data_IF_733932394048
#
_entry.id   IF_733932394048
#
_cell.length_a   1.000
_cell.length_b   1.000
_cell.length_c   1.000
_cell.angle_alpha   90.00
_cell.angle_beta   90.00
_cell.angle_gamma   90.00
#
_symmetry.space_group_name_H-M   'P 1'
#
loop_
_entity.id
_entity.type
_entity.pdbx_description
1 polymer ?
#
# COMPACT_ATOMS: atom_id res chain seq x y z
N UNK A 1 -9.66 -63.06 46.34
CA UNK A 1 -9.21 -62.50 47.06
C UNK A 1 -10.86 -61.95 47.82
N UNK A 2 -11.08 -62.64 49.29
CA UNK A 2 -11.38 -62.18 50.46
C UNK A 2 -12.39 -61.03 50.36
N UNK A 3 -13.96 -61.00 50.64
CA UNK A 3 -14.16 -61.26 51.75
C UNK A 3 -14.89 -60.21 52.60
N UNK A 4 -16.56 -59.90 52.52
CA UNK A 4 -17.30 -60.33 53.51
C UNK A 4 -17.26 -58.84 54.47
N UNK A 5 -18.80 -58.60 54.18
CA UNK A 5 -19.37 -58.68 55.71
C UNK A 5 -21.20 -58.06 55.24
N UNK A 6 -21.88 -58.98 55.24
CA UNK A 6 -22.91 -59.38 56.75
C UNK A 6 -24.00 -58.37 57.29
N UNK A 7 -24.66 -58.55 58.02
CA UNK A 7 -25.82 -59.15 58.11
C UNK A 7 -26.59 -58.57 58.77
N UNK A 8 -27.95 -58.90 58.83
CA UNK A 8 -28.78 -59.20 59.89
C UNK A 8 -30.46 -58.07 60.13
N UNK A 9 -31.35 -58.93 59.93
CA UNK A 9 -32.39 -59.43 60.30
C UNK A 9 -33.17 -58.94 62.02
N UNK A 10 -34.42 -58.61 61.82
CA UNK A 10 -35.41 -58.71 63.10
C UNK A 10 -36.02 -57.36 63.21
N UNK A 11 -37.29 -57.01 62.93
CA UNK A 11 -38.36 -58.08 64.07
C UNK A 11 -39.51 -57.32 63.66
N UNK A 12 -41.01 -58.22 63.20
CA UNK A 12 -42.53 -58.04 63.94
C UNK A 12 -42.81 -56.89 63.90
N UNK A 13 -43.67 -56.54 63.47
CA UNK A 13 -45.19 -56.56 64.24
C UNK A 13 -46.38 -56.48 63.21
N UNK A 14 -46.95 -57.37 63.18
CA UNK A 14 -48.23 -57.27 62.81
C UNK A 14 -49.08 -56.27 64.30
N UNK A 15 -49.84 -55.19 63.33
CA UNK A 15 -51.12 -55.01 64.18
C UNK A 15 -51.84 -53.84 63.25
N UNK A 16 -52.83 -54.06 62.32
CA UNK A 16 -53.77 -53.55 61.85
C UNK A 16 -53.87 -52.60 62.84
N UNK A 17 -53.80 -51.44 62.26
CA UNK A 17 -54.80 -50.27 62.37
C UNK A 17 -55.49 -50.69 61.35
N UNK A 18 -56.64 -51.06 61.26
CA UNK A 18 -58.25 -50.75 60.19
C UNK A 18 -58.56 -48.98 60.76
N UNK A 19 -57.60 -48.13 60.14
CA UNK A 19 -58.45 -47.09 59.95
C UNK A 19 -59.04 -47.21 59.06
N UNK A 20 -60.50 -47.59 59.40
CA UNK A 20 -61.60 -47.23 58.26
C UNK A 20 -61.64 -45.91 57.46
N UNK A 21 -61.48 -46.01 56.42
CA UNK A 21 -61.33 -44.49 55.60
C UNK A 21 -61.19 -45.19 54.14
N UNK A 22 -62.74 -45.55 53.44
CA UNK A 22 -62.93 -44.99 51.97
C UNK A 22 -61.85 -45.15 51.19
N UNK A 23 -61.24 -46.27 50.57
CA UNK A 23 -59.90 -46.15 49.79
C UNK A 23 -59.97 -45.56 48.78
N UNK A 24 -58.96 -44.57 48.43
CA UNK A 24 -59.19 -43.84 47.20
C UNK A 24 -58.92 -44.84 45.65
N UNK A 25 -59.35 -44.37 44.85
CA UNK A 25 -59.94 -45.30 43.64
C UNK A 25 -58.70 -44.87 42.66
N UNK A 26 -57.68 -45.71 42.74
CA UNK A 26 -56.23 -46.10 41.82
C UNK A 26 -56.71 -45.59 40.72
N UNK A 27 -56.14 -45.09 39.82
CA UNK A 27 -56.53 -44.58 38.23
C UNK A 27 -55.04 -45.25 37.52
N UNK A 28 -55.09 -45.31 36.34
CA UNK A 28 -53.85 -45.92 35.63
C UNK A 28 -53.33 -44.47 34.93
N UNK A 29 -52.51 -44.16 35.09
CA UNK A 29 -52.19 -42.68 34.86
C UNK A 29 -51.93 -42.55 33.09
N UNK A 30 -51.50 -43.54 32.23
CA UNK A 30 -51.40 -43.78 30.84
C UNK A 30 -52.35 -43.78 30.34
N UNK A 31 -53.58 -44.12 31.28
CA UNK A 31 -55.27 -44.15 30.31
C UNK A 31 -55.97 -42.69 30.54
N UNK A 32 -54.85 -41.82 31.56
CA UNK A 32 -55.81 -40.57 31.84
C UNK A 32 -55.10 -39.61 31.23
N UNK A 33 -53.42 -39.78 30.73
CA UNK A 33 -53.05 -38.77 29.71
C UNK A 33 -52.26 -39.39 28.29
N UNK A 34 -52.74 -37.51 27.23
CA UNK A 34 -51.84 -38.38 25.69
C UNK A 34 -50.46 -37.69 25.82
N UNK A 35 -49.51 -38.36 25.33
CA UNK A 35 -48.05 -37.51 25.65
C UNK A 35 -48.36 -36.84 23.99
N UNK A 36 -48.02 -35.61 24.14
CA UNK A 36 -47.98 -34.60 22.37
C UNK A 36 -46.62 -34.14 22.72
N UNK A 37 -46.07 -34.58 21.73
CA UNK A 37 -44.23 -34.54 20.81
C UNK A 37 -44.72 -33.20 20.01
N UNK A 38 -43.92 -31.87 20.36
CA UNK A 38 -44.06 -30.78 19.67
C UNK A 38 -42.44 -30.38 19.60
N UNK A 39 -42.30 -29.37 18.31
CA UNK A 39 -40.94 -29.27 17.38
C UNK A 39 -40.37 -30.43 16.73
N UNK A 40 -38.92 -30.37 16.62
CA UNK A 40 -38.18 -30.88 15.42
C UNK A 40 -37.18 -31.77 16.22
N UNK A 41 -36.77 -33.14 15.46
CA UNK A 41 -35.60 -33.72 16.11
C UNK A 41 -34.51 -33.35 16.31
N UNK A 42 -34.13 -33.21 17.43
CA UNK A 42 -33.09 -32.68 17.89
C UNK A 42 -33.41 -31.38 18.54
N UNK A 43 -34.05 -30.52 18.47
CA UNK A 43 -35.28 -29.23 19.35
C UNK A 43 -36.62 -29.57 20.01
N UNK A 44 -37.17 -31.06 20.20
CA UNK A 44 -38.15 -31.53 20.68
C UNK A 44 -38.58 -31.08 22.00
N UNK A 45 -39.75 -31.57 22.06
CA UNK A 45 -40.38 -30.69 23.51
C UNK A 45 -41.49 -32.17 23.64
N UNK A 46 -41.81 -32.54 24.94
CA UNK A 46 -43.06 -33.59 25.52
C UNK A 46 -43.93 -32.81 26.33
N UNK A 47 -45.09 -32.70 26.15
CA UNK A 47 -46.74 -32.08 26.65
C UNK A 47 -47.44 -33.29 27.39
N UNK A 48 -47.92 -33.23 28.27
CA UNK A 48 -49.09 -33.87 28.44
C UNK A 48 -50.00 -33.38 28.33
N UNK A 49 -51.21 -34.41 27.69
CA UNK A 49 -52.98 -33.61 27.93
C UNK A 49 -53.72 -34.75 28.47
N UNK A 50 -54.60 -34.57 29.05
CA UNK A 50 -55.36 -34.99 29.59
C UNK A 50 -56.69 -35.93 28.92
N UNK A 51 -57.17 -37.04 28.34
CA UNK A 51 -57.50 -37.84 27.69
C UNK A 51 -58.97 -37.72 28.00
N UNK A 52 -59.66 -36.31 27.05
CA UNK A 52 -60.81 -36.34 27.95
C UNK A 52 -62.06 -37.31 27.93
N UNK A 53 -62.08 -38.20 27.35
CA UNK A 53 -62.99 -39.42 26.82
C UNK A 53 -62.59 -40.46 28.28
N UNK A 54 -61.40 -40.66 28.42
CA UNK A 54 -61.50 -41.15 30.00
C UNK A 54 -61.77 -40.22 31.21
N UNK A 55 -61.22 -39.44 31.48
CA UNK A 55 -61.91 -38.18 32.38
C UNK A 55 -62.69 -38.28 32.30
N UNK A 56 -63.54 -38.08 31.38
CA UNK A 56 -64.92 -38.13 31.46
C UNK A 56 -65.70 -39.16 31.99
N UNK A 57 -64.89 -40.40 31.99
CA UNK A 57 -65.57 -41.61 32.46
C UNK A 57 -65.83 -41.99 33.78
N UNK A 58 -64.42 -41.07 34.11
CA UNK A 58 -64.12 -40.79 35.82
C UNK A 58 -64.88 -40.45 36.53
N UNK A 59 -65.68 -39.01 35.98
CA UNK A 59 -66.52 -38.23 36.73
C UNK A 59 -67.59 -38.86 36.67
N UNK A 60 -68.49 -38.99 35.51
CA UNK A 60 -69.32 -39.85 35.19
C UNK A 60 -69.67 -41.51 36.27
N UNK A 61 -68.50 -42.45 36.26
CA UNK A 61 -68.55 -43.32 36.89
C UNK A 61 -68.89 -42.89 38.50
N UNK A 62 -68.79 -41.81 39.18
CA UNK A 62 -68.96 -41.20 40.59
C UNK A 62 -69.94 -40.93 40.88
N UNK A 63 -70.17 -40.54 39.80
CA UNK A 63 -71.67 -39.69 39.57
C UNK A 63 -73.22 -40.37 39.98
N UNK A 64 -72.85 -41.63 39.19
CA UNK A 64 -73.97 -42.91 39.02
C UNK A 64 -75.11 -42.79 37.69
N UNK A 65 -74.36 -41.36 37.39
CA UNK A 65 -75.31 -41.20 35.54
C UNK A 65 -74.60 -41.88 34.44
N UNK A 66 -75.33 -42.19 33.80
CA UNK A 66 -74.72 -42.80 32.29
C UNK A 66 -74.49 -42.15 30.86
N UNK A 67 -75.22 -41.03 31.06
CA UNK A 67 -75.55 -40.28 29.82
C UNK A 67 -74.12 -38.76 29.57
N UNK A 68 -73.82 -38.67 28.81
CA UNK A 68 -72.34 -37.06 28.07
C UNK A 68 -73.83 -35.68 28.25
N UNK A 69 -75.07 -35.87 28.35
CA UNK A 69 -75.53 -34.54 28.42
C UNK A 69 -76.24 -34.18 29.84
N UNK A 70 -75.33 -35.13 30.74
CA UNK A 70 -75.61 -34.95 32.50
C UNK A 70 -74.49 -33.86 33.07
N UNK A 71 -73.78 -33.22 32.05
CA UNK A 71 -72.50 -32.61 32.44
C UNK A 71 -72.63 -30.93 32.91
N UNK A 72 -73.26 -30.36 32.06
CA UNK A 72 -73.76 -29.20 32.69
C UNK A 72 -73.54 -28.68 34.33
N UNK A 73 -72.79 -28.00 34.31
CA UNK A 73 -72.90 -28.19 35.89
C UNK A 73 -71.38 -28.67 36.65
N UNK A 74 -71.17 -29.53 36.23
CA UNK A 74 -70.04 -30.21 36.89
C UNK A 74 -68.51 -29.87 37.16
N UNK A 75 -68.61 -28.53 36.45
CA UNK A 75 -67.02 -27.99 36.59
C UNK A 75 -66.71 -27.97 37.66
N UNK A 76 -67.30 -27.79 39.36
CA UNK A 76 -67.21 -27.66 40.93
C UNK A 76 -66.91 -29.29 41.36
N UNK A 77 -67.14 -30.27 40.63
CA UNK A 77 -66.96 -31.52 40.82
C UNK A 77 -64.89 -31.81 41.29
N UNK A 78 -64.96 -32.37 42.76
CA UNK A 78 -63.68 -32.61 43.40
C UNK A 78 -63.18 -33.37 41.82
N UNK A 79 -63.31 -34.20 41.34
CA UNK A 79 -62.58 -35.22 40.15
C UNK A 79 -61.88 -34.42 39.42
N UNK A 80 -63.00 -33.34 38.36
CA UNK A 80 -62.34 -32.58 37.64
C UNK A 80 -61.61 -31.56 37.78
N UNK A 81 -61.52 -30.79 39.42
CA UNK A 81 -60.13 -30.04 40.30
C UNK A 81 -59.16 -30.74 40.38
N UNK A 82 -59.66 -32.32 40.61
CA UNK A 82 -58.41 -32.95 40.66
C UNK A 82 -57.31 -33.67 39.56
N UNK A 83 -58.08 -33.85 38.13
CA UNK A 83 -57.74 -34.31 36.86
C UNK A 83 -56.64 -32.71 36.41
N UNK A 84 -57.08 -31.51 36.95
CA UNK A 84 -57.08 -30.59 36.32
C UNK A 84 -55.57 -30.24 37.48
N UNK A 85 -55.41 -30.62 38.48
CA UNK A 85 -54.30 -29.98 38.91
C UNK A 85 -52.86 -31.28 38.63
N UNK A 86 -53.24 -32.08 38.04
CA UNK A 86 -52.05 -33.40 36.82
C UNK A 86 -51.36 -32.34 35.75
N UNK A 87 -50.25 -32.47 36.28
CA UNK A 87 -49.18 -31.66 35.18
C UNK A 87 -47.91 -32.57 35.62
N UNK A 88 -47.87 -32.53 33.84
CA UNK A 88 -46.19 -32.13 33.68
C UNK A 88 -45.23 -31.89 34.69
N UNK A 89 -44.40 -32.54 35.54
CA UNK A 89 -43.26 -31.20 36.25
C UNK A 89 -41.93 -31.47 35.90
N UNK A 90 -40.99 -32.57 35.29
CA UNK A 90 -40.03 -32.82 34.56
C UNK A 90 -39.74 -33.57 34.24
N UNK A 91 -39.01 -33.67 33.15
CA UNK A 91 -38.74 -34.87 31.71
C UNK A 91 -37.10 -34.95 32.26
N UNK A 92 -37.21 -36.52 32.50
CA UNK A 92 -35.50 -37.06 33.10
C UNK A 92 -35.11 -37.56 31.95
N UNK A 93 -33.94 -37.33 32.03
CA UNK A 93 -33.09 -38.41 30.59
C UNK A 93 -31.67 -38.26 30.98
N UNK A 94 -30.56 -39.08 30.69
CA UNK A 94 -29.39 -38.89 30.57
C UNK A 94 -28.71 -38.35 28.97
N UNK A 95 -28.47 -37.08 30.05
CA UNK A 95 -28.08 -35.65 28.57
C UNK A 95 -29.12 -34.85 28.28
N UNK A 96 -30.53 -35.30 28.46
CA UNK A 96 -31.56 -34.60 27.56
C UNK A 96 -32.55 -33.80 28.28
N UNK A 97 -32.44 -32.52 28.44
CA UNK A 97 -33.79 -31.48 28.27
C UNK A 97 -34.91 -31.56 27.48
N UNK A 98 -35.81 -31.22 28.53
CA UNK A 98 -37.21 -30.89 27.87
C UNK A 98 -37.14 -29.48 26.77
N UNK A 99 -37.11 -29.39 25.24
CA UNK A 99 -36.71 -28.46 24.34
C UNK A 99 -35.06 -29.27 23.69
N UNK A 100 -34.68 -29.90 24.01
CA UNK A 100 -33.15 -30.90 23.11
C UNK A 100 -33.90 -32.01 22.68
N UNK A 101 -35.17 -32.41 23.03
CA UNK A 101 -35.50 -34.12 22.41
C UNK A 101 -35.06 -34.48 21.41
N UNK A 102 -35.03 -35.80 20.74
CA UNK A 102 -34.54 -36.80 19.73
C UNK A 102 -35.85 -37.64 19.52
N UNK A 103 -35.96 -38.06 18.55
CA UNK A 103 -36.44 -39.32 17.88
C UNK A 103 -35.69 -40.20 18.50
N UNK A 104 -36.18 -41.67 19.03
CA UNK A 104 -34.92 -42.44 19.41
C UNK A 104 -34.31 -42.22 21.50
N UNK A 105 -35.27 -40.77 21.91
CA UNK A 105 -34.62 -40.53 23.46
C UNK A 105 -35.75 -41.19 24.01
N UNK A 106 -35.36 -41.93 25.44
CA UNK A 106 -35.64 -42.64 26.28
C UNK A 106 -35.85 -42.12 27.46
N UNK A 107 -36.89 -41.40 27.42
CA UNK A 107 -37.20 -40.29 28.62
C UNK A 107 -38.24 -40.62 30.21
N UNK A 108 -38.03 -40.15 31.19
CA UNK A 108 -39.35 -40.94 32.29
C UNK A 108 -39.93 -39.32 32.46
N UNK A 109 -41.21 -39.05 32.35
CA UNK A 109 -42.14 -38.46 32.40
C UNK A 109 -42.69 -37.89 33.92
N UNK A 110 -41.55 -36.90 34.54
CA UNK A 110 -42.31 -36.60 36.00
C UNK A 110 -43.91 -36.39 36.37
N UNK A 111 -44.92 -36.71 36.78
CA UNK A 111 -46.04 -35.98 37.12
C UNK A 111 -45.58 -35.61 38.33
N UNK A 112 -46.55 -34.41 39.14
CA UNK A 112 -47.05 -33.95 39.94
C UNK A 112 -49.02 -33.44 40.29
N UNK A 113 -49.68 -34.01 40.93
CA UNK A 113 -50.86 -33.20 41.70
C UNK A 113 -51.20 -33.08 42.76
N UNK A 114 -52.16 -32.53 42.75
CA UNK A 114 -52.32 -31.56 44.39
C UNK A 114 -52.68 -32.84 45.33
N UNK A 115 -51.91 -33.33 46.12
CA UNK A 115 -52.25 -34.27 47.37
C UNK A 115 -53.79 -33.75 48.20
N UNK A 116 -54.28 -32.58 48.11
CA UNK A 116 -55.07 -32.37 48.72
C UNK A 116 -56.99 -32.57 47.80
N UNK A 117 -56.37 -32.07 46.82
CA UNK A 117 -57.46 -32.02 46.09
C UNK A 117 -57.67 -33.83 45.43
N UNK A 118 -56.90 -34.81 45.45
CA UNK A 118 -56.26 -36.09 45.27
C UNK A 118 -57.72 -36.65 46.53
N UNK A 119 -57.47 -36.08 48.03
CA UNK A 119 -58.11 -36.54 48.91
C UNK A 119 -59.79 -36.49 48.84
N UNK A 120 -59.61 -34.77 48.39
CA UNK A 120 -61.32 -34.71 47.80
C UNK A 120 -61.93 -35.65 46.95
N UNK A 121 -61.28 -35.66 46.06
CA UNK A 121 -62.03 -36.71 44.87
C UNK A 121 -61.73 -37.97 44.71
N UNK A 122 -61.03 -38.23 46.50
CA UNK A 122 -60.98 -40.30 46.62
C UNK A 122 -60.46 -40.62 45.38
N UNK A 123 -59.40 -39.94 44.66
CA UNK A 123 -58.57 -40.15 43.75
C UNK A 123 -57.27 -40.28 43.56
N UNK A 124 -56.69 -41.37 43.33
CA UNK A 124 -54.91 -40.82 42.76
C UNK A 124 -54.48 -41.28 41.75
N UNK A 125 -53.22 -41.22 41.17
CA UNK A 125 -52.79 -41.63 39.74
C UNK A 125 -51.75 -42.57 40.61
N UNK A 126 -51.57 -44.31 39.12
CA UNK A 126 -51.25 -44.94 39.93
C UNK A 126 -49.77 -44.68 40.19
N UNK A 127 -48.93 -43.93 39.10
CA UNK A 127 -47.59 -43.95 38.87
C UNK A 127 -47.42 -42.65 38.95
N UNK A 128 -46.38 -41.66 38.38
CA UNK A 128 -45.83 -40.17 38.44
C UNK A 128 -44.89 -40.39 37.85
N UNK A 129 -43.99 -41.51 37.46
CA UNK A 129 -43.11 -41.51 36.46
C UNK A 129 -43.62 -42.51 35.24
N UNK A 130 -43.40 -41.93 34.11
CA UNK A 130 -43.81 -42.77 33.25
C UNK A 130 -42.56 -42.94 31.79
N UNK A 131 -42.17 -44.02 31.56
CA UNK A 131 -40.84 -44.29 30.66
C UNK A 131 -41.65 -43.93 29.35
N UNK A 132 -41.25 -43.10 28.51
CA UNK A 132 -41.20 -43.13 26.95
C UNK A 132 -40.21 -42.94 26.46
N UNK A 133 -40.23 -42.93 25.07
CA UNK A 133 -39.85 -42.91 24.01
C UNK A 133 -40.41 -42.26 23.04
N UNK A 134 -39.45 -41.35 22.63
CA UNK A 134 -39.90 -40.01 21.93
C UNK A 134 -39.75 -40.79 20.19
N UNK A 135 -41.23 -40.35 19.39
CA UNK A 135 -40.44 -40.73 17.97
C UNK A 135 -41.60 -40.73 16.99
N UNK A 136 -41.72 -39.11 17.40
CA UNK A 136 -43.16 -38.02 16.16
C UNK A 136 -42.46 -36.91 15.80
N UNK A 137 -41.10 -36.59 16.46
CA UNK A 137 -40.83 -35.30 15.86
C UNK A 137 -40.25 -35.17 14.46
N UNK A 138 -40.32 -33.69 14.14
CA UNK A 138 -40.70 -33.78 12.42
C UNK A 138 -39.03 -33.48 12.50
N UNK A 139 -38.25 -34.29 11.10
CA UNK A 139 -37.20 -34.19 10.91
C UNK A 139 -37.30 -32.31 10.29
N UNK A 140 -35.70 -31.78 10.48
CA UNK A 140 -35.77 -30.49 9.98
C UNK A 140 -34.99 -30.66 8.48
N UNK A 141 -35.32 -29.25 8.10
CA UNK A 141 -35.13 -29.20 6.47
C UNK A 141 -33.78 -28.62 6.31
N UNK A 142 -33.11 -29.12 5.36
CA UNK A 142 -31.68 -28.58 4.66
C UNK A 142 -31.62 -27.20 4.34
N UNK A 143 -31.05 -25.96 4.25
CA UNK A 143 -30.26 -25.07 4.23
C UNK A 143 -29.49 -24.64 3.95
N UNK A 144 -29.08 -23.89 2.45
CA UNK A 144 -27.72 -24.15 2.25
C UNK A 144 -27.63 -22.29 2.28
N UNK A 145 -26.99 -21.80 3.12
CA UNK A 145 -26.39 -20.46 3.25
C UNK A 145 -25.99 -19.89 1.70
N UNK A 146 -25.33 -20.65 1.30
CA UNK A 146 -24.27 -19.86 0.01
C UNK A 146 -25.01 -20.18 -0.91
N UNK A 147 -26.85 -20.41 -0.99
CA UNK A 147 -27.14 -21.23 -2.56
C UNK A 147 -27.40 -20.21 -3.46
N UNK A 148 -27.36 -18.60 -2.85
CA UNK A 148 -27.91 -17.17 -3.52
C UNK A 148 -26.71 -16.49 -2.93
N UNK A 149 -25.99 -16.79 -2.37
CA UNK A 149 -24.69 -15.66 -1.99
C UNK A 149 -24.20 -15.14 -3.02
N UNK A 150 -23.74 -14.10 -3.36
CA UNK A 150 -22.86 -13.70 -4.07
C UNK A 150 -21.73 -12.76 -3.82
N UNK A 151 -20.64 -13.55 -4.34
CA UNK A 151 -19.31 -12.66 -4.56
C UNK A 151 -18.80 -11.78 -5.48
N UNK A 152 -18.17 -10.47 -5.65
CA UNK A 152 -17.71 -9.90 -6.73
C UNK A 152 -16.44 -9.51 -6.14
N UNK A 153 -15.57 -9.45 -7.20
CA UNK A 153 -14.04 -8.82 -6.68
C UNK A 153 -14.05 -7.74 -7.85
N UNK A 154 -13.55 -6.36 -7.65
CA UNK A 154 -13.57 -5.44 -8.04
C UNK A 154 -12.08 -4.69 -7.65
N UNK A 155 -11.87 -3.54 -8.63
CA UNK A 155 -10.75 -2.64 -8.81
C UNK A 155 -9.88 -3.57 -9.48
N UNK A 156 -8.00 -2.71 -8.94
CA UNK A 156 -6.86 -3.15 -9.55
C UNK A 156 -6.46 -4.56 -8.85
N UNK A 157 -5.35 -5.09 -9.57
CA UNK A 157 -4.74 -6.28 -8.82
C UNK A 157 -3.71 -5.64 -8.11
N UNK A 158 -3.73 -6.26 -6.60
CA UNK A 158 -3.12 -5.28 -5.95
C UNK A 158 -3.43 -4.69 -4.94
N UNK A 159 -4.97 -3.76 -5.49
CA UNK A 159 -5.98 -2.94 -5.00
C UNK A 159 -6.80 -3.29 -4.59
N UNK A 160 -7.39 -4.60 -4.85
CA UNK A 160 -8.66 -5.41 -5.34
C UNK A 160 -9.86 -4.91 -3.69
N UNK A 161 -10.92 -5.23 -4.15
CA UNK A 161 -11.76 -5.25 -3.09
C UNK A 161 -12.85 -5.82 -3.41
N UNK A 162 -13.53 -6.69 -2.35
CA UNK A 162 -14.72 -7.70 -2.73
C UNK A 162 -15.98 -6.79 -2.53
N UNK A 163 -17.32 -7.16 -2.55
CA UNK A 163 -18.75 -6.89 -2.85
C UNK A 163 -19.52 -8.45 -2.51
N UNK A 164 -20.50 -8.37 -1.62
CA UNK A 164 -21.48 -9.49 -1.83
C UNK A 164 -22.64 -9.12 -1.39
N UNK A 165 -23.32 -9.89 -1.82
CA UNK A 165 -24.92 -9.90 -2.03
C UNK A 165 -25.38 -11.13 -1.35
N UNK A 166 -26.31 -11.20 -0.66
CA UNK A 166 -27.39 -12.28 -0.19
C UNK A 166 -28.73 -12.16 -0.17
N UNK A 167 -29.69 -13.14 0.16
CA UNK A 167 -31.03 -12.71 -0.01
C UNK A 167 -31.62 -12.29 1.32
N UNK A 168 -32.32 -11.44 1.73
CA UNK A 168 -33.07 -10.65 2.87
C UNK A 168 -34.25 -11.57 3.23
N UNK A 169 -34.88 -12.63 2.03
CA UNK A 169 -36.04 -13.36 2.65
C UNK A 169 -35.29 -14.92 2.60
N UNK A 170 -34.34 -14.89 3.82
CA UNK A 170 -33.77 -16.09 4.43
C UNK A 170 -34.90 -16.56 5.49
N UNK A 171 -35.26 -18.29 5.04
CA UNK A 171 -36.19 -18.49 6.22
C UNK A 171 -34.96 -18.79 8.00
N UNK A 172 -34.11 -18.91 8.04
CA UNK A 172 -33.28 -18.69 8.96
C UNK A 172 -32.67 -17.19 9.28
N UNK A 173 -31.45 -16.43 10.48
CA UNK A 173 -30.94 -15.55 10.07
C UNK A 173 -29.06 -16.33 10.31
N UNK A 174 -28.26 -15.78 9.55
CA UNK A 174 -27.42 -15.90 9.75
C UNK A 174 -26.22 -14.76 9.13
N UNK A 175 -25.08 -15.06 10.18
CA UNK A 175 -23.76 -13.72 9.41
C UNK A 175 -23.14 -14.45 8.95
N UNK A 176 -22.15 -13.50 8.18
CA UNK A 176 -20.57 -14.10 7.31
C UNK A 176 -19.96 -13.18 7.69
N UNK A 177 -18.69 -13.85 8.21
CA UNK A 177 -17.51 -13.66 8.54
C UNK A 177 -16.51 -13.67 7.45
N UNK A 178 -15.42 -12.87 7.42
CA UNK A 178 -14.53 -13.29 5.90
C UNK A 178 -13.07 -13.27 6.54
N UNK A 179 -12.50 -14.16 6.03
CA UNK A 179 -10.81 -14.86 6.21
C UNK A 179 -10.08 -14.73 5.13
N UNK A 180 -8.86 -13.95 5.38
CA UNK A 180 -7.95 -14.38 4.21
C UNK A 180 -7.50 -15.93 4.48
N UNK A 181 -6.30 -16.57 3.58
CA UNK A 181 -5.74 -17.54 4.02
C UNK A 181 -4.84 -17.94 4.89
N UNK A 182 -4.68 -16.96 5.97
CA UNK A 182 -4.11 -16.82 7.14
C UNK A 182 -4.69 -16.65 8.27
N UNK A 183 -6.44 -17.14 7.87
CA UNK A 183 -7.13 -16.95 8.97
C UNK A 183 -7.51 -15.65 9.57
N UNK A 184 -6.95 -14.62 9.27
CA UNK A 184 -7.09 -13.16 10.13
C UNK A 184 -8.46 -12.93 8.99
N UNK A 185 -8.98 -11.80 9.77
CA UNK A 185 -10.15 -11.22 9.36
C UNK A 185 -10.24 -10.49 8.78
N UNK A 186 -10.94 -10.20 7.67
CA UNK A 186 -10.91 -9.24 6.12
C UNK A 186 -12.22 -8.19 6.38
N UNK A 187 -12.05 -7.18 6.03
CA UNK A 187 -13.62 -6.22 5.70
C UNK A 187 -13.35 -6.09 4.38
N UNK A 188 -14.41 -5.75 3.59
CA UNK A 188 -14.59 -5.58 2.21
C UNK A 188 -14.16 -4.06 2.31
N UNK A 189 -13.48 -3.49 0.86
CA UNK A 189 -12.18 -2.24 1.06
C UNK A 189 -11.29 -2.06 2.40
N UNK A 190 -11.28 -2.67 2.93
CA UNK A 190 -10.06 -2.25 4.22
C UNK A 190 -8.80 -3.24 3.60
N UNK A 191 -9.10 -4.17 3.14
CA UNK A 191 -8.09 -5.19 2.86
C UNK A 191 -8.03 -5.35 1.26
N UNK A 192 -7.05 -5.06 1.00
CA UNK A 192 -6.19 -5.21 -0.20
C UNK A 192 -5.97 -6.59 -0.96
N UNK A 193 -6.87 -6.83 -2.28
CA UNK A 193 -6.50 -8.25 -3.29
C UNK A 193 -5.77 -8.17 -4.30
N UNK A 194 -5.37 -9.07 -4.50
CA UNK A 194 -5.09 -9.49 -5.74
C UNK A 194 -5.64 -10.95 -6.33
N UNK A 195 -5.55 -10.86 -7.77
CA UNK A 195 -5.88 -12.31 -8.68
C UNK A 195 -4.92 -13.34 -7.74
N UNK A 196 -6.06 -14.58 -8.27
CA UNK A 196 -4.89 -15.55 -7.01
C UNK A 196 -5.59 -15.99 -5.34
N UNK A 197 -5.50 -14.75 -4.81
CA UNK A 197 -5.62 -14.85 -3.54
C UNK A 197 -6.80 -15.67 -3.61
N UNK A 198 -6.98 -16.24 -1.70
CA UNK A 198 -7.99 -16.77 -1.17
C UNK A 198 -8.96 -16.02 -0.16
N UNK A 199 -10.14 -16.28 -0.21
CA UNK A 199 -11.03 -15.27 0.91
C UNK A 199 -11.99 -16.98 1.38
N UNK A 200 -11.98 -17.09 2.78
CA UNK A 200 -12.77 -18.33 3.27
C UNK A 200 -13.94 -16.97 3.91
N UNK A 201 -15.24 -17.40 3.58
CA UNK A 201 -16.37 -16.83 4.20
C UNK A 201 -17.01 -18.35 5.04
N UNK A 202 -17.03 -17.43 6.10
CA UNK A 202 -17.75 -18.38 7.61
C UNK A 202 -19.34 -17.83 7.92
N UNK A 203 -20.09 -18.94 7.99
CA UNK A 203 -21.28 -19.02 8.88
C UNK A 203 -21.48 -18.68 10.15
N UNK A 204 -21.30 -17.71 10.98
CA UNK A 204 -21.43 -17.29 12.16
C UNK A 204 -23.24 -16.82 12.47
N UNK A 205 -23.64 -18.23 13.27
CA UNK A 205 -25.04 -18.09 13.83
C UNK A 205 -25.12 -19.02 14.68
N UNK A 206 -26.67 -19.73 15.36
CA UNK A 206 -27.00 -20.13 16.91
C UNK A 206 -27.46 -21.20 15.96
N UNK A 207 -26.78 -22.71 15.80
CA UNK A 207 -27.18 -23.49 16.02
C UNK A 207 -28.41 -24.12 15.94
N UNK A 208 -28.93 -23.80 17.62
CA UNK A 208 -29.93 -24.28 18.68
C UNK A 208 -31.13 -23.23 17.81
N UNK A 209 -30.60 -21.94 17.49
CA UNK A 209 -31.84 -21.33 17.20
C UNK A 209 -32.32 -21.75 15.85
N UNK A 210 -31.25 -22.13 14.67
CA UNK A 210 -31.27 -22.51 13.40
C UNK A 210 -32.32 -24.13 13.15
N UNK A 211 -32.03 -24.92 14.22
CA UNK A 211 -32.81 -25.81 14.75
C UNK A 211 -34.24 -25.94 15.22
N UNK A 212 -34.82 -24.88 16.28
CA UNK A 212 -35.80 -24.18 16.33
C UNK A 212 -36.62 -24.47 15.37
N UNK A 213 -35.97 -23.21 14.12
CA UNK A 213 -36.96 -22.82 13.09
C UNK A 213 -36.98 -24.08 12.03
N UNK A 214 -36.44 -25.46 12.50
CA UNK A 214 -36.87 -26.06 12.03
C UNK A 214 -36.16 -26.45 10.55
N UNK A 215 -34.59 -25.81 10.72
CA UNK A 215 -33.32 -26.06 9.74
C UNK A 215 -31.92 -26.75 10.31
N UNK A 216 -31.48 -27.19 9.39
CA UNK A 216 -30.04 -27.75 9.62
C UNK A 216 -29.14 -26.66 8.53
N UNK A 217 -28.13 -26.48 8.80
CA UNK A 217 -26.89 -25.94 7.37
C UNK A 217 -26.37 -27.16 6.81
N UNK A 218 -26.37 -26.93 5.49
CA UNK A 218 -25.57 -27.68 4.91
C UNK A 218 -24.30 -27.30 4.20
N UNK A 219 -23.76 -26.59 5.19
CA UNK A 219 -22.08 -25.90 5.19
C UNK A 219 -22.38 -24.56 5.82
N UNK A 220 -21.05 -24.60 6.66
CA UNK A 220 -21.03 -23.38 7.46
C UNK A 220 -19.66 -22.74 6.81
N UNK A 221 -18.70 -23.09 5.53
CA UNK A 221 -18.07 -22.19 5.52
C UNK A 221 -17.66 -22.35 3.74
N UNK A 222 -17.55 -21.31 3.26
CA UNK A 222 -16.61 -21.91 1.41
C UNK A 222 -15.43 -20.74 0.79
N UNK A 223 -14.79 -21.33 0.51
CA UNK A 223 -13.86 -20.51 0.01
C UNK A 223 -13.90 -20.01 -1.23
N UNK A 224 -13.30 -18.68 -2.01
CA UNK A 224 -13.61 -18.27 -3.09
C UNK A 224 -12.29 -17.46 -3.56
N UNK A 225 -11.75 -17.79 -4.69
CA UNK A 225 -10.13 -17.52 -5.35
C UNK A 225 -10.88 -15.72 -6.09
N UNK A 226 -9.88 -15.21 -5.58
CA UNK A 226 -9.93 -13.86 -5.95
C UNK A 226 -9.42 -13.64 -7.35
N UNK A 227 -10.51 -13.32 -8.48
CA UNK A 227 -10.01 -13.69 -10.12
C UNK A 227 -10.79 -12.30 -10.66
N UNK A 228 -10.53 -11.65 -11.70
CA UNK A 228 -10.87 -11.03 -12.93
C UNK A 228 -10.72 -9.55 -12.25
N UNK A 229 -9.55 -8.95 -11.35
CA UNK A 229 -8.96 -7.79 -10.87
C UNK A 229 -8.67 -7.58 -12.33
N UNK A 230 -8.42 -6.17 -12.57
CA UNK A 230 -7.64 -5.59 -13.49
C UNK A 230 -5.90 -5.58 -13.49
N UNK A 231 -5.18 -6.54 -14.35
CA UNK A 231 -3.97 -6.19 -14.22
C UNK A 231 -3.05 -5.10 -15.33
N UNK A 232 -2.08 -4.77 -14.96
CA UNK A 232 -0.93 -4.10 -15.43
C UNK A 232 0.18 -4.12 -15.49
N UNK A 233 1.07 -3.74 -16.77
CA UNK A 233 2.17 -4.00 -17.39
C UNK A 233 3.02 -3.30 -16.07
N UNK A 234 4.08 -3.85 -15.30
CA UNK A 234 4.76 -3.46 -14.11
C UNK A 234 6.34 -2.90 -15.32
N UNK A 235 6.59 -1.19 -14.91
CA UNK A 235 7.39 -0.78 -14.99
C UNK A 235 8.73 -0.88 -13.69
N UNK A 236 10.02 -0.58 -14.28
CA UNK A 236 11.19 -0.99 -13.18
C UNK A 236 11.92 0.45 -12.72
N UNK A 237 12.52 0.66 -11.99
CA UNK A 237 13.27 1.29 -11.67
C UNK A 237 14.23 2.14 -12.44
N UNK A 238 14.61 0.98 -13.10
CA UNK A 238 16.00 0.43 -13.81
C UNK A 238 15.45 1.20 -15.17
N UNK A 239 13.93 0.82 -15.68
CA UNK A 239 13.76 1.49 -17.08
C UNK A 239 13.39 2.92 -16.56
N UNK A 240 13.60 3.46 -15.69
CA UNK A 240 13.12 5.02 -15.95
C UNK A 240 14.52 5.97 -15.49
N UNK A 241 15.46 4.92 -14.50
CA UNK A 241 16.47 5.38 -14.55
C UNK A 241 17.40 5.73 -16.16
N UNK A 242 17.16 4.46 -16.72
CA UNK A 242 18.18 4.38 -18.15
C UNK A 242 17.23 4.83 -19.95
N UNK A 243 15.96 5.60 -19.13
CA UNK A 243 15.56 6.44 -19.94
C UNK A 243 15.94 7.97 -20.01
N UNK A 244 16.53 8.26 -18.95
CA UNK A 244 16.98 9.56 -18.45
C UNK A 244 18.01 9.77 -19.49
N UNK A 245 17.75 11.21 -20.13
CA UNK A 245 18.60 11.83 -21.16
C UNK A 245 19.33 13.29 -20.46
N UNK A 246 20.33 13.05 -20.62
CA UNK A 246 20.81 14.44 -19.90
C UNK A 246 21.44 15.14 -21.24
N UNK A 247 20.98 16.70 -20.54
CA UNK A 247 21.69 17.72 -21.90
C UNK A 247 22.34 18.86 -20.99
N UNK A 248 23.57 18.40 -21.65
CA UNK A 248 24.25 19.65 -21.02
C UNK A 248 24.80 20.65 -21.48
N UNK A 249 25.08 21.84 -21.27
CA UNK A 249 25.27 22.95 -21.92
C UNK A 249 26.10 24.07 -21.26
N UNK A 250 27.05 24.58 -21.92
CA UNK A 250 28.33 25.57 -20.58
C UNK A 250 29.74 24.47 -20.98
N UNK A 251 30.33 24.78 -19.62
CA UNK A 251 31.62 23.93 -19.59
C UNK A 251 32.01 24.55 -17.79
N UNK A 252 32.04 23.41 -17.49
CA UNK A 252 32.60 23.31 -16.15
C UNK A 252 33.63 24.01 -16.06
N UNK A 253 33.31 25.51 -14.40
CA UNK A 253 32.19 24.95 -13.29
C UNK A 253 31.17 25.54 -13.90
N UNK A 254 30.55 26.01 -14.51
CA UNK A 254 29.37 26.67 -15.02
C UNK A 254 28.69 25.88 -15.99
N UNK A 255 28.55 24.22 -15.56
CA UNK A 255 27.26 23.52 -16.57
C UNK A 255 26.01 23.98 -16.18
N UNK A 256 25.32 23.65 -17.13
CA UNK A 256 23.94 24.13 -16.89
C UNK A 256 23.18 22.54 -17.47
N UNK A 257 22.54 22.08 -16.49
CA UNK A 257 22.03 20.33 -16.66
C UNK A 257 20.49 20.60 -16.59
N UNK A 258 20.12 20.09 -18.19
CA UNK A 258 18.64 19.61 -18.86
C UNK A 258 18.30 18.14 -18.52
N UNK A 259 17.01 17.60 -18.00
CA UNK A 259 16.75 16.25 -18.31
C UNK A 259 15.50 16.20 -19.12
N UNK A 260 15.53 15.24 -20.32
CA UNK A 260 14.37 14.60 -20.67
C UNK A 260 14.46 13.15 -20.34
N UNK A 261 13.17 12.47 -20.80
CA UNK A 261 13.37 11.04 -21.22
C UNK A 261 13.15 10.47 -22.54
N UNK A 262 13.61 9.53 -22.82
CA UNK A 262 13.24 8.73 -24.22
C UNK A 262 12.20 7.48 -23.96
N UNK A 263 11.26 7.78 -23.11
CA UNK A 263 10.56 7.04 -22.32
C UNK A 263 9.17 6.89 -23.85
N UNK A 264 8.48 5.56 -24.27
CA UNK A 264 7.77 5.71 -25.27
C UNK A 264 6.06 6.82 -24.98
N UNK A 265 5.81 7.35 -26.13
CA UNK A 265 5.07 8.42 -25.90
C UNK A 265 3.51 8.25 -25.23
N UNK A 266 3.06 6.91 -25.23
CA UNK A 266 2.16 6.97 -24.27
C UNK A 266 2.47 7.10 -23.17
N UNK A 267 3.37 6.84 -22.07
CA UNK A 267 3.68 6.84 -21.43
C UNK A 267 4.61 7.94 -20.52
N UNK A 268 5.75 8.78 -20.84
CA UNK A 268 6.50 10.06 -20.96
C UNK A 268 5.21 10.83 -20.22
N UNK A 269 4.42 11.69 -19.97
CA UNK A 269 3.84 12.39 -19.71
C UNK A 269 3.39 11.84 -17.50
N UNK A 270 3.53 10.27 -17.54
CA UNK A 270 3.10 9.91 -16.31
C UNK A 270 4.26 10.22 -15.52
N UNK A 271 5.44 10.42 -16.45
CA UNK A 271 6.32 10.50 -15.84
C UNK A 271 6.93 12.24 -15.35
N UNK A 272 7.99 13.09 -14.23
CA UNK A 272 8.57 13.77 -14.33
C UNK A 272 10.01 13.84 -13.99
N UNK A 273 10.88 14.14 -14.65
CA UNK A 273 12.55 13.96 -14.47
C UNK A 273 12.76 15.78 -14.14
N UNK A 274 13.72 15.48 -13.49
CA UNK A 274 14.39 17.08 -12.95
C UNK A 274 16.11 16.51 -12.36
N UNK A 275 17.03 17.38 -12.14
CA UNK A 275 18.17 17.24 -11.97
C UNK A 275 18.31 18.44 -10.68
N UNK A 276 19.17 18.24 -10.00
CA UNK A 276 19.56 18.58 -8.94
C UNK A 276 20.97 19.00 -8.12
N UNK A 277 22.08 19.55 -8.47
CA UNK A 277 21.74 21.22 -9.44
C UNK A 277 21.23 21.05 -10.72
N UNK A 278 20.95 22.06 -11.23
CA UNK A 278 20.47 22.00 -12.89
C UNK A 278 21.44 23.26 -13.02
N UNK A 279 22.31 23.97 -12.44
CA UNK A 279 23.22 24.55 -12.87
C UNK A 279 24.47 25.21 -12.15
N UNK A 280 25.67 25.83 -12.79
CA UNK A 280 26.85 26.33 -12.02
C UNK A 280 27.29 24.80 -10.93
N UNK A 281 27.27 23.60 -12.35
CA UNK A 281 27.87 22.79 -11.91
C UNK A 281 29.19 22.15 -12.36
N UNK A 282 30.04 21.94 -11.22
CA UNK A 282 31.13 21.68 -11.84
C UNK A 282 31.97 20.14 -11.39
N UNK A 283 32.71 19.78 -12.69
CA UNK A 283 33.33 18.32 -12.33
C UNK A 283 33.49 18.21 -10.93
N UNK A 284 33.57 16.60 -10.61
CA UNK A 284 33.69 16.38 -9.23
C UNK A 284 32.01 16.40 -8.43
N UNK A 285 31.46 17.64 -8.73
CA UNK A 285 30.32 17.54 -8.30
C UNK A 285 29.35 16.51 -8.20
N UNK A 286 28.10 16.17 -6.87
CA UNK A 286 27.41 14.95 -7.26
C UNK A 286 25.90 15.86 -7.69
N UNK A 287 24.96 15.46 -8.64
CA UNK A 287 23.92 15.76 -9.46
C UNK A 287 22.92 14.41 -9.06
N UNK A 288 21.60 14.76 -8.40
CA UNK A 288 20.54 13.87 -8.42
C UNK A 288 19.47 13.99 -9.58
N UNK A 289 19.28 13.27 -9.85
CA UNK A 289 18.17 12.81 -10.78
C UNK A 289 16.43 12.40 -9.71
N UNK A 290 15.92 13.32 -10.27
CA UNK A 290 14.63 13.24 -9.57
C UNK A 290 13.69 12.73 -10.63
N UNK A 291 12.59 11.34 -10.32
CA UNK A 291 11.98 11.18 -11.60
C UNK A 291 10.60 10.98 -10.10
N UNK A 292 9.51 12.16 -10.56
CA UNK A 292 8.38 11.84 -10.11
C UNK A 292 7.26 11.07 -10.54
N UNK A 293 6.52 10.39 -10.26
CA UNK A 293 5.56 9.21 -10.98
C UNK A 293 4.01 9.27 -10.89
N UNK A 294 3.43 9.94 -11.99
CA UNK A 294 1.77 9.99 -11.71
C UNK A 294 1.10 8.83 -12.27
N UNK A 295 0.97 7.99 -11.04
CA UNK A 295 0.08 6.59 -10.90
C UNK A 295 -1.01 6.95 -10.82
N UNK A 296 -1.90 7.90 -11.15
CA UNK A 296 -3.29 7.61 -11.99
C UNK A 296 -3.17 7.71 -13.55
N UNK A 297 -2.11 8.67 -14.40
CA UNK A 297 -2.14 8.28 -15.44
C UNK A 297 -1.87 7.25 -16.05
N UNK A 298 -0.45 6.48 -14.83
CA UNK A 298 -0.18 5.41 -15.66
C UNK A 298 -0.70 4.49 -15.38
N UNK A 299 -1.58 4.26 -14.30
CA UNK A 299 -2.87 3.14 -14.43
C UNK A 299 -3.42 3.58 -15.98
N UNK A 300 -4.01 4.70 -16.10
CA UNK A 300 -5.35 4.89 -17.16
C UNK A 300 -4.39 4.16 -18.69
N UNK A 301 -2.99 4.64 -18.75
CA UNK A 301 -1.78 3.69 -19.58
C UNK A 301 -2.03 2.83 -19.56
N UNK A 302 -2.59 1.81 -18.70
CA UNK A 302 -2.03 0.20 -18.32
C UNK A 302 -0.84 -0.21 -18.07
N UNK A 303 -0.30 0.73 -17.09
CA UNK A 303 0.87 0.27 -16.32
C UNK A 303 0.80 0.54 -14.70
N UNK A 304 1.68 -0.06 -14.08
CA UNK A 304 2.21 0.32 -12.71
C UNK A 304 3.21 0.19 -12.24
N UNK A 305 3.92 0.93 -10.97
CA UNK A 305 5.29 1.35 -10.62
C UNK A 305 4.76 1.31 -9.26
N UNK A 306 5.96 0.25 -8.71
CA UNK A 306 5.68 -0.17 -7.45
C UNK A 306 6.28 0.58 -6.20
N UNK A 307 6.78 1.33 -6.49
CA UNK A 307 7.48 2.75 -5.81
C UNK A 307 6.67 4.11 -5.99
N UNK A 308 7.55 4.87 -5.12
CA UNK A 308 6.83 6.35 -5.28
C UNK A 308 8.25 7.03 -5.93
N UNK A 309 8.37 8.07 -5.89
CA UNK A 309 9.36 9.57 -6.31
C UNK A 309 10.75 8.56 -6.38
N UNK A 310 11.26 8.34 -7.43
CA UNK A 310 12.70 7.75 -7.48
C UNK A 310 14.05 9.33 -7.26
N UNK A 311 14.63 8.43 -6.38
CA UNK A 311 16.06 9.55 -6.65
C UNK A 311 17.40 9.00 -6.52
N UNK A 312 18.54 9.63 -7.56
CA UNK A 312 19.37 9.04 -7.83
C UNK A 312 20.56 9.77 -7.91
N UNK A 313 21.55 9.66 -7.63
CA UNK A 313 23.10 10.48 -7.13
C UNK A 313 23.75 10.35 -8.13
N UNK A 314 24.68 11.03 -9.07
CA UNK A 314 25.47 10.91 -9.96
C UNK A 314 26.81 11.79 -9.95
N UNK A 315 27.74 11.26 -10.28
CA UNK A 315 29.02 12.37 -9.96
C UNK A 315 29.55 12.64 -11.25
N UNK A 316 29.68 13.99 -11.47
CA UNK A 316 29.87 14.62 -13.01
C UNK A 316 31.19 14.73 -13.41
N UNK A 317 31.49 13.47 -14.30
CA UNK A 317 33.00 13.57 -14.71
C UNK A 317 33.52 14.20 -15.51
N UNK A 318 34.95 14.36 -15.99
CA UNK A 318 35.47 15.35 -17.33
C UNK A 318 35.01 14.66 -18.43
N UNK A 319 34.45 13.09 -18.84
CA UNK A 319 34.52 12.71 -20.04
C UNK A 319 32.37 13.08 -20.57
N UNK A 320 31.68 13.82 -19.33
CA UNK A 320 30.69 14.11 -19.26
C UNK A 320 30.28 15.55 -20.18
N UNK A 321 31.51 16.33 -19.87
CA UNK A 321 30.71 17.89 -19.90
C UNK A 321 32.52 18.54 -20.53
N UNK A 322 32.22 19.58 -20.95
CA UNK A 322 33.25 20.12 -21.40
C UNK A 322 33.72 20.83 -20.37
N UNK A 323 34.90 21.55 -20.54
CA UNK A 323 35.67 22.41 -19.31
C UNK A 323 36.36 23.72 -19.58
N UNK A 324 35.96 24.47 -19.16
CA UNK A 324 37.22 25.65 -19.15
C UNK A 324 38.74 25.61 -19.51
N UNK A 325 39.46 25.99 -19.89
CA UNK A 325 41.17 25.85 -19.47
C UNK A 325 41.28 26.39 -18.18
N UNK A 326 42.02 25.66 -17.47
CA UNK A 326 42.77 26.26 -16.31
C UNK A 326 43.68 26.18 -15.88
N UNK A 327 44.47 26.80 -14.47
CA UNK A 327 45.82 26.77 -13.98
C UNK A 327 46.55 25.19 -13.82
N UNK A 328 45.36 24.65 -13.59
CA UNK A 328 45.64 22.89 -13.24
C UNK A 328 45.83 22.30 -14.66
N UNK A 329 45.53 22.93 -15.71
CA UNK A 329 45.78 22.09 -17.03
C UNK A 329 47.02 22.44 -17.60
N UNK A 330 47.57 21.25 -18.31
CA UNK A 330 48.69 20.94 -19.51
C UNK A 330 48.90 20.94 -20.53
N UNK A 331 48.22 22.05 -21.70
CA UNK A 331 47.74 22.16 -22.94
C UNK A 331 48.79 21.30 -23.64
N UNK A 332 48.66 20.17 -24.34
CA UNK A 332 49.57 19.52 -25.42
C UNK A 332 50.25 20.53 -26.47
N UNK A 333 50.78 20.05 -27.06
CA UNK A 333 51.17 20.86 -28.21
C UNK A 333 50.16 21.24 -29.26
N UNK A 334 49.55 20.13 -29.78
CA UNK A 334 48.08 20.41 -30.56
C UNK A 334 47.61 21.51 -30.24
N UNK A 335 46.60 21.77 -29.09
CA UNK A 335 45.98 22.44 -28.67
C UNK A 335 46.86 24.06 -28.34
N UNK A 336 47.26 23.92 -27.96
CA UNK A 336 48.57 25.10 -27.58
C UNK A 336 48.97 25.98 -29.12
N UNK A 337 49.43 24.82 -30.07
CA UNK A 337 49.42 25.17 -32.21
C UNK A 337 47.96 25.50 -32.54
N UNK A 338 46.70 24.84 -32.09
CA UNK A 338 45.31 25.69 -32.19
C UNK A 338 45.16 27.00 -31.54
N UNK A 339 45.13 27.25 -30.28
CA UNK A 339 45.25 28.75 -29.64
C UNK A 339 45.81 29.54 -30.29
N UNK A 340 47.54 28.94 -30.55
CA UNK A 340 48.41 29.97 -30.99
C UNK A 340 47.91 30.56 -32.75
N UNK A 341 47.48 30.04 -33.48
CA UNK A 341 46.75 30.16 -34.84
C UNK A 341 45.96 31.22 -34.94
N UNK A 342 44.81 31.26 -33.89
CA UNK A 342 44.21 32.50 -34.23
C UNK A 342 44.99 33.26 -33.78
N UNK A 343 45.83 33.25 -32.72
CA UNK A 343 46.21 34.65 -32.23
C UNK A 343 47.43 35.27 -32.62
N UNK A 344 48.04 34.46 -33.66
CA UNK A 344 48.96 35.08 -34.58
C UNK A 344 48.10 35.74 -36.56
N UNK A 345 46.97 35.06 -36.30
CA UNK A 345 45.76 35.76 -37.61
C UNK A 345 45.93 37.61 -37.37
N UNK A 346 45.34 37.10 -35.98
CA UNK A 346 44.79 38.52 -35.34
C UNK A 346 46.03 39.24 -35.32
N UNK A 347 47.30 39.11 -34.68
CA UNK A 347 48.61 39.96 -34.85
C UNK A 347 49.36 40.15 -36.17
N UNK A 348 48.91 39.21 -37.06
CA UNK A 348 49.24 39.57 -38.89
C UNK A 348 48.04 40.62 -39.24
N UNK A 349 46.83 40.70 -38.62
CA UNK A 349 46.37 41.62 -39.42
C UNK A 349 46.61 43.27 -38.99
N UNK A 350 46.50 43.14 -37.59
CA UNK A 350 47.40 45.03 -37.21
C UNK A 350 49.10 44.87 -37.27
N UNK A 351 49.50 43.62 -37.72
CA UNK A 351 51.33 44.20 -38.49
C UNK A 351 51.10 44.70 -39.60
N UNK A 352 50.18 44.32 -40.31
CA UNK A 352 49.84 44.85 -42.08
C UNK A 352 49.43 46.07 -42.02
N UNK A 353 48.38 46.15 -41.13
CA UNK A 353 48.20 47.53 -41.52
C UNK A 353 48.91 48.97 -40.75
N UNK A 354 50.31 48.16 -39.63
CA UNK A 354 50.94 48.93 -39.09
C UNK A 354 52.56 49.31 -39.84
N UNK A 355 52.50 49.02 -40.81
CA UNK A 355 54.20 49.00 -41.12
C UNK A 355 54.62 50.03 -41.56
N UNK A 356 53.78 51.36 -41.82
CA UNK A 356 54.37 52.86 -42.51
C UNK A 356 52.94 53.87 -42.01
N UNK A 357 53.36 54.72 -41.97
CA UNK A 357 52.55 56.12 -41.61
C UNK A 357 52.47 56.83 -40.04
N UNK A 358 51.61 57.10 -39.81
CA UNK A 358 51.41 57.78 -38.66
C UNK A 358 50.70 56.99 -37.59
N UNK A 359 51.10 56.54 -36.56
CA UNK A 359 50.74 55.43 -35.56
C UNK A 359 51.25 56.06 -34.22
N UNK A 360 50.34 55.53 -33.17
CA UNK A 360 50.68 55.69 -31.97
C UNK A 360 50.95 54.77 -31.79
N UNK A 361 52.40 55.04 -30.78
CA UNK A 361 53.20 54.09 -30.16
C UNK A 361 53.36 54.81 -28.57
N UNK A 362 53.21 54.11 -27.87
CA UNK A 362 53.65 54.49 -26.22
C UNK A 362 53.22 55.43 -25.76
N UNK A 363 51.80 56.09 -26.54
CA UNK A 363 50.96 57.54 -26.16
C UNK A 363 51.39 58.51 -27.01
N UNK A 364 52.63 57.94 -27.70
CA UNK A 364 53.09 59.04 -28.64
C UNK A 364 52.30 59.19 -30.23
N UNK A 365 52.25 59.67 -31.07
CA UNK A 365 52.12 60.20 -32.45
C UNK A 365 53.53 60.14 -33.26
N UNK A 366 53.91 58.77 -33.60
CA UNK A 366 55.05 58.63 -34.62
C UNK A 366 55.06 58.58 -35.97
N UNK A 367 55.85 59.06 -36.77
CA UNK A 367 55.51 58.87 -38.20
C UNK A 367 57.02 57.28 -38.44
N UNK A 368 56.42 56.09 -38.45
CA UNK A 368 56.91 54.94 -38.98
C UNK A 368 57.09 54.61 -40.08
N UNK A 369 58.11 53.91 -40.80
CA UNK A 369 58.62 53.70 -41.95
C UNK A 369 58.44 51.70 -41.83
N UNK A 370 58.51 51.61 -41.00
CA UNK A 370 59.13 49.94 -40.93
C UNK A 370 58.27 49.42 -39.27
N UNK A 371 57.91 48.22 -39.40
CA UNK A 371 57.56 47.69 -38.26
C UNK A 371 58.25 45.94 -38.41
N UNK A 372 59.08 45.33 -37.40
CA UNK A 372 58.98 44.18 -37.30
C UNK A 372 58.69 43.53 -35.82
N UNK A 373 58.22 42.50 -36.16
CA UNK A 373 57.79 42.16 -35.02
C UNK A 373 58.86 40.83 -34.26
N UNK A 374 59.12 40.67 -33.38
CA UNK A 374 60.40 40.73 -31.85
C UNK A 374 59.86 38.99 -31.62
N UNK A 375 58.28 38.93 -31.41
CA UNK A 375 57.70 37.66 -31.25
C UNK A 375 56.42 37.72 -30.14
N UNK A 376 56.16 36.82 -29.63
CA UNK A 376 55.52 36.43 -28.33
C UNK A 376 56.40 36.95 -26.58
N UNK A 377 56.02 37.72 -25.95
CA UNK A 377 56.99 38.10 -24.96
C UNK A 377 56.57 37.39 -23.49
N UNK A 378 54.57 37.59 -23.49
CA UNK A 378 54.43 36.96 -22.30
C UNK A 378 53.12 36.47 -22.17
N UNK A 379 52.82 35.41 -21.80
CA UNK A 379 50.83 34.87 -21.55
C UNK A 379 50.48 34.81 -20.53
N UNK A 380 49.78 35.40 -19.88
CA UNK A 380 49.12 34.94 -18.88
C UNK A 380 47.76 34.23 -19.23
N UNK A 381 47.29 33.60 -18.17
CA UNK A 381 46.20 33.18 -17.68
C UNK A 381 45.16 33.91 -16.76
N UNK A 382 43.94 34.51 -17.00
CA UNK A 382 43.40 34.79 -15.50
C UNK A 382 42.06 33.81 -15.81
N UNK A 383 42.34 33.45 -14.47
CA UNK A 383 41.45 32.98 -14.30
C UNK A 383 39.93 33.23 -12.66
N UNK A 384 39.24 33.09 -12.48
CA UNK A 384 38.33 33.74 -11.45
C UNK A 384 38.79 33.22 -10.30
N UNK A 385 38.80 33.83 -9.34
CA UNK A 385 38.50 33.24 -7.76
C UNK A 385 37.81 32.73 -7.55
N UNK A 386 37.51 31.36 -6.93
CA UNK A 386 36.36 30.56 -6.59
C UNK A 386 35.33 31.69 -5.69
N UNK A 387 35.86 32.73 -4.72
CA UNK A 387 34.45 33.70 -5.10
C UNK A 387 33.88 34.60 -5.61
N UNK A 388 34.80 34.39 -6.67
CA UNK A 388 33.91 35.17 -8.02
C UNK A 388 33.57 34.37 -8.69
N UNK A 389 33.47 33.12 -8.82
CA UNK A 389 33.43 32.03 -10.23
C UNK A 389 31.48 32.08 -10.25
N UNK A 390 30.89 32.29 -9.48
CA UNK A 390 29.22 32.42 -9.86
C UNK A 390 28.69 33.59 -11.18
N UNK A 391 29.70 35.21 -10.52
CA UNK A 391 29.58 36.28 -10.62
C UNK A 391 30.28 36.50 -12.09
N UNK A 392 31.38 35.95 -12.49
CA UNK A 392 31.79 36.13 -14.40
C UNK A 392 31.32 35.73 -15.10
N UNK A 393 30.86 36.36 -16.17
CA UNK A 393 30.59 35.96 -17.66
C UNK A 393 31.94 35.31 -17.87
N UNK A 394 32.78 35.40 -17.80
CA UNK A 394 34.06 34.77 -18.67
C UNK A 394 34.68 34.29 -17.65
N UNK A 395 35.34 32.54 -17.92
CA UNK A 395 35.71 31.98 -16.98
C UNK A 395 36.75 31.60 -17.18
N UNK A 396 37.60 32.36 -18.49
CA UNK A 396 39.01 32.56 -18.45
C UNK A 396 39.01 33.27 -19.87
N UNK A 397 40.59 33.96 -19.70
CA UNK A 397 41.09 34.64 -20.34
C UNK A 397 42.75 34.10 -20.93
N UNK A 398 42.97 34.02 -21.69
CA UNK A 398 44.33 33.89 -22.29
C UNK A 398 44.77 35.34 -22.82
N UNK A 399 46.08 35.76 -21.99
CA UNK A 399 46.17 36.96 -22.50
C UNK A 399 47.92 37.01 -23.44
N UNK A 400 48.07 37.09 -24.23
CA UNK A 400 49.14 37.11 -25.25
C UNK A 400 49.50 38.91 -25.24
N UNK A 401 50.85 38.97 -25.27
CA UNK A 401 51.53 40.15 -25.32
C UNK A 401 52.41 39.89 -26.21
N UNK A 402 52.67 40.31 -27.18
CA UNK A 402 53.61 40.05 -28.50
C UNK A 402 54.74 41.61 -28.54
N UNK A 403 55.80 41.52 -28.81
CA UNK A 403 56.76 42.37 -28.67
C UNK A 403 56.79 43.07 -29.95
N UNK A 404 56.78 44.57 -30.57
CA UNK A 404 57.55 44.87 -31.59
C UNK A 404 58.59 45.89 -31.92
N UNK A 405 59.64 45.74 -33.03
CA UNK A 405 59.89 46.99 -32.67
C UNK A 405 59.75 47.77 -34.31
N UNK A 406 59.42 49.45 -34.09
CA UNK A 406 59.19 50.30 -34.79
C UNK A 406 60.44 51.36 -35.45
N UNK A 407 60.28 51.11 -36.87
CA UNK A 407 61.45 51.86 -37.50
C UNK A 407 60.79 53.35 -37.80
N UNK A 408 61.59 54.66 -37.16
CA UNK A 408 60.85 55.75 -37.73
C UNK A 408 61.55 56.62 -38.63
N UNK A 409 60.96 57.27 -39.42
CA UNK A 409 61.72 57.92 -40.77
C UNK A 409 62.93 58.44 -40.30
N UNK A 410 63.19 58.47 -39.05
CA UNK A 410 64.54 59.17 -38.82
C UNK A 410 65.40 58.32 -38.31
N UNK A 411 65.28 57.10 -38.36
CA UNK A 411 65.47 55.62 -38.20
C UNK A 411 65.87 55.60 -37.25
N UNK A 412 64.86 56.14 -35.69
CA UNK A 412 64.98 55.72 -34.44
C UNK A 412 64.03 54.22 -34.20
N UNK A 413 64.44 53.90 -33.55
CA UNK A 413 63.90 52.54 -33.31
C UNK A 413 63.19 52.61 -31.92
N UNK A 414 62.02 52.39 -31.98
CA UNK A 414 61.10 52.05 -30.56
C UNK A 414 60.07 50.41 -30.56
N UNK A 415 60.68 50.09 -29.07
CA UNK A 415 60.36 48.89 -29.16
C UNK A 415 58.98 49.08 -28.23
N UNK A 416 57.97 48.54 -28.38
CA UNK A 416 56.38 48.60 -28.15
C UNK A 416 56.27 47.32 -28.18
N UNK A 417 54.58 46.40 -27.28
CA UNK A 417 53.99 45.45 -27.52
C UNK A 417 53.01 45.90 -27.75
N UNK A 418 52.21 44.58 -28.05
CA UNK A 418 50.60 44.67 -28.67
C UNK A 418 49.90 43.59 -28.07
N UNK A 419 48.70 43.93 -27.40
CA UNK A 419 47.59 42.71 -26.38
C UNK A 419 46.94 41.98 -27.53
N UNK A 420 46.87 40.47 -27.16
CA UNK A 420 45.58 39.94 -27.85
C UNK A 420 45.00 39.07 -26.74
N UNK A 421 43.80 39.47 -26.43
CA UNK A 421 43.46 37.92 -25.07
C UNK A 421 42.22 37.23 -26.17
N UNK A 422 42.55 36.05 -25.81
CA UNK A 422 41.07 34.76 -26.03
C UNK A 422 40.57 34.70 -25.03
N UNK A 423 38.86 34.75 -24.71
CA UNK A 423 38.31 34.41 -24.11
C UNK A 423 37.53 33.31 -24.14
N UNK A 424 36.83 32.36 -22.95
CA UNK A 424 36.10 31.04 -23.20
C UNK A 424 37.19 30.05 -23.86
N UNK A 425 38.31 30.02 -23.47
CA UNK A 425 38.93 29.00 -24.00
C UNK A 425 38.43 27.29 -23.59
N UNK A 426 37.68 26.48 -24.52
CA UNK A 426 36.92 24.87 -23.67
C UNK A 426 37.76 24.01 -24.49
N UNK A 427 37.84 22.99 -23.34
CA UNK A 427 38.51 21.82 -23.50
C UNK A 427 37.24 20.85 -23.80
N UNK A 428 37.26 20.14 -25.30
CA UNK A 428 35.87 19.24 -25.25
C UNK A 428 36.34 17.69 -24.54
N UNK A 429 34.89 17.33 -24.22
CA UNK A 429 34.94 15.90 -23.74
C UNK A 429 36.17 15.38 -24.33
N UNK A 430 36.49 15.20 -25.35
CA UNK A 430 37.94 14.56 -26.43
C UNK A 430 39.30 14.98 -26.54
N UNK A 431 39.25 16.02 -25.33
CA UNK A 431 40.44 16.54 -25.19
C UNK A 431 40.84 17.65 -26.06
N UNK A 432 39.91 18.10 -27.41
CA UNK A 432 40.18 18.57 -28.51
C UNK A 432 39.91 20.48 -27.53
N UNK A 433 40.39 21.57 -28.45
CA UNK A 433 40.54 23.01 -28.25
C UNK A 433 38.60 23.15 -29.06
N UNK A 434 37.68 23.87 -28.37
CA UNK A 434 36.84 24.34 -28.61
C UNK A 434 36.82 25.73 -28.54
N UNK A 435 36.69 26.45 -30.05
CA UNK A 435 36.73 27.90 -30.60
C UNK A 435 35.39 28.57 -30.96
N UNK A 436 33.92 27.68 -31.09
CA UNK A 436 32.85 28.10 -31.47
C UNK A 436 32.29 29.43 -30.82
N UNK A 437 32.50 28.92 -29.46
CA UNK A 437 32.20 30.53 -28.18
C UNK A 437 33.36 31.43 -28.06
N UNK A 438 34.52 31.56 -28.28
CA UNK A 438 35.58 32.31 -28.39
C UNK A 438 35.19 33.85 -28.60
N UNK A 439 35.76 34.24 -28.05
CA UNK A 439 35.95 35.84 -28.12
C UNK A 439 37.60 36.58 -28.29
N UNK A 440 38.07 36.98 -29.45
CA UNK A 440 39.42 37.49 -29.26
C UNK A 440 38.90 39.85 -29.02
N UNK A 441 39.71 40.02 -28.19
CA UNK A 441 39.90 41.27 -27.65
C UNK A 441 41.20 41.45 -28.21
N UNK A 442 41.98 42.95 -28.68
CA UNK A 442 43.07 43.28 -28.49
C UNK A 442 43.32 44.98 -28.26
N UNK A 443 44.46 45.14 -27.96
CA UNK A 443 44.52 46.75 -27.78
C UNK A 443 44.68 47.56 -28.65
N UNK A 444 43.86 48.28 -28.25
CA UNK A 444 43.93 50.03 -29.63
C UNK A 444 44.84 49.99 -30.17
N UNK A 445 46.06 50.34 -29.35
CA UNK A 445 46.82 51.18 -30.02
C UNK A 445 48.39 49.98 -29.30
N UNK A 446 50.11 50.50 -30.30
CA UNK A 446 51.05 49.53 -29.17
C UNK A 446 51.37 50.66 -27.91
N UNK A 447 51.72 49.92 -27.02
CA UNK A 447 52.07 50.80 -25.65
C UNK A 447 53.01 49.58 -25.32
N UNK A 448 53.49 50.79 -23.89
CA UNK A 448 54.66 49.48 -22.95
C UNK A 448 54.19 48.42 -22.45
N UNK A 449 54.60 47.07 -22.12
CA UNK A 449 54.87 46.08 -21.80
C UNK A 449 53.81 46.72 -20.42
N UNK A 450 54.53 47.48 -19.75
CA UNK A 450 53.90 47.73 -18.21
C UNK A 450 52.08 47.85 -18.17
N UNK A 451 52.04 49.08 -19.06
CA UNK A 451 50.87 49.52 -19.19
C UNK A 451 49.68 48.72 -20.12
N UNK A 452 50.38 47.76 -20.46
CA UNK A 452 49.38 46.57 -21.15
C UNK A 452 49.08 45.41 -20.00
N UNK A 453 50.06 45.58 -19.19
CA UNK A 453 49.59 44.47 -17.99
C UNK A 453 48.94 45.44 -17.09
N UNK A 454 49.00 46.70 -17.14
CA UNK A 454 47.90 47.19 -15.98
C UNK A 454 46.60 47.39 -16.22
N UNK A 455 46.34 46.97 -17.80
CA UNK A 455 45.00 47.80 -18.41
C UNK A 455 44.43 46.23 -18.32
N UNK A 456 45.23 45.50 -19.28
CA UNK A 456 44.07 44.09 -19.35
C UNK A 456 44.69 42.90 -18.23
N UNK A 457 45.72 43.17 -17.34
CA UNK A 457 45.70 41.64 -16.89
C UNK A 457 45.18 42.47 -15.09
N UNK A 458 46.31 43.49 -14.93
CA UNK A 458 45.85 44.03 -13.19
C UNK A 458 44.54 44.59 -13.25
N UNK A 459 43.86 44.87 -14.31
CA UNK A 459 42.50 46.12 -13.57
C UNK A 459 41.37 44.51 -13.46
N UNK A 460 41.91 43.11 -13.72
CA UNK A 460 40.21 42.14 -13.08
C UNK A 460 41.63 41.74 -12.05
N UNK A 461 42.26 41.73 -11.46
CA UNK A 461 42.84 41.11 -10.46
C UNK A 461 41.71 41.28 -8.83
N UNK A 462 40.79 42.03 -8.92
CA UNK A 462 39.87 41.88 -7.89
C UNK A 462 39.14 40.52 -8.25
N UNK A 463 38.80 39.99 -9.36
CA UNK A 463 37.76 39.04 -9.42
C UNK A 463 39.05 37.54 -9.97
N UNK A 464 40.32 38.27 -10.88
CA UNK A 464 41.03 36.96 -11.04
C UNK A 464 41.80 37.13 -10.50
N UNK A 465 42.72 35.72 -10.65
CA UNK A 465 44.36 35.32 -10.49
C UNK A 465 44.30 35.14 -11.88
N UNK A 466 45.70 36.11 -11.49
CA UNK A 466 46.84 36.24 -13.03
C UNK A 466 47.95 35.31 -12.64
N UNK A 467 47.68 34.03 -13.36
CA UNK A 467 48.91 33.36 -13.87
C UNK A 467 49.88 33.33 -15.13
N UNK A 468 51.31 33.97 -14.70
CA UNK A 468 52.29 33.81 -16.49
C UNK A 468 52.01 32.17 -16.53
N UNK A 469 52.16 32.60 -18.07
CA UNK A 469 52.24 30.82 -18.37
C UNK A 469 53.63 30.96 -19.11
N UNK A 470 54.92 29.81 -18.81
CA UNK A 470 56.06 30.27 -18.99
C UNK A 470 56.85 29.66 -19.91
N UNK A 471 55.42 28.54 -20.74
CA UNK A 471 55.74 27.57 -22.50
C UNK A 471 54.59 27.69 -22.78
N UNK A 472 54.33 28.97 -23.50
CA UNK A 472 53.05 28.62 -24.30
C UNK A 472 53.55 28.96 -25.82
N UNK A 473 54.64 29.58 -26.13
CA UNK A 473 55.16 29.42 -27.73
C UNK A 473 56.78 29.16 -27.62
N UNK A 474 57.07 27.61 -28.16
CA UNK A 474 58.29 27.37 -28.45
C UNK A 474 59.41 26.86 -27.31
#
# INVERSE_FOLDING_TARGET
MKKKISLLLCLIMCLSLLTTGCGAKKINTTDLINVVEKGFNGSGSVEIEVNAIYAMSLVLGKSGKKNQTDFLGMENSPIVKYIDSIKLDTVKGEGVENGSLSNGDKVVLVLKDDPALAKQAKMQIKTKEIPYTVSGLTDAEEFDPFADFKMEFKGDNGEGYFSYDYPWDSPVYVSYEFKDQDGKEVESYDYVLSNGDKITVYIDADEEYITSQGYVLTQTEKEYTVSGLTEFEEITEETLIDAAVFEFSGAAPQVYIDVDDDLPQGIKDCFYYSVNPSYDVNIGDKITLEISVYQYSLKDAGYSFPAGDIKREFELTSDMVPRYYSPDDVLTKEQKDTILAEIDDAVSSVVATSKSGYKTVNDESVKVKGLTELGLDSVYLLYPKESSLKSVSTVNRLCFIHKFEFETEEGEKIESYFYVGMKNVIINTDGTIDLAEMYLEDSYYFEEKDDLIDEYINAYKTDYVATELSDFGG
#
